data_IF_434444134465
#
_entry.id   IF_434444134465
#
_cell.length_a   1.000
_cell.length_b   1.000
_cell.length_c   1.000
_cell.angle_alpha   90.00
_cell.angle_beta   90.00
_cell.angle_gamma   90.00
#
_symmetry.space_group_name_H-M   'P 1'
#
loop_
_entity.id
_entity.type
_entity.pdbx_description
1 polymer ?
#
# COMPACT_ATOMS: atom_id res chain seq x y z
N UNK A 1 50.08 -88.55 -18.14
CA UNK A 1 51.05 -88.23 -16.98
C UNK A 1 50.99 -86.66 -16.73
N UNK A 2 50.40 -86.76 -15.52
CA UNK A 2 50.22 -84.97 -14.50
C UNK A 2 49.89 -83.71 -15.37
N UNK A 3 49.36 -83.13 -14.48
CA UNK A 3 48.82 -83.22 -12.62
C UNK A 3 47.97 -81.92 -12.54
N UNK A 4 47.00 -82.10 -11.70
CA UNK A 4 45.99 -81.16 -11.23
C UNK A 4 46.72 -80.18 -10.54
N UNK A 5 46.05 -79.15 -10.54
CA UNK A 5 46.33 -77.95 -9.30
C UNK A 5 44.72 -77.12 -9.00
N UNK A 6 44.50 -77.48 -8.25
CA UNK A 6 43.27 -76.74 -7.42
C UNK A 6 43.46 -75.67 -7.19
N UNK A 7 43.11 -74.41 -7.30
CA UNK A 7 42.66 -72.92 -6.44
C UNK A 7 41.36 -72.87 -6.51
N UNK A 8 41.42 -72.46 -4.94
CA UNK A 8 40.75 -72.38 -4.01
C UNK A 8 39.82 -71.26 -4.41
N UNK A 9 38.37 -70.74 -3.96
CA UNK A 9 37.30 -69.74 -4.36
C UNK A 9 37.94 -68.62 -3.03
N UNK A 10 37.73 -67.24 -3.50
CA UNK A 10 38.11 -66.36 -2.63
C UNK A 10 36.99 -65.74 -1.70
N UNK A 11 36.57 -65.15 -0.88
CA UNK A 11 35.73 -64.77 -0.14
C UNK A 11 35.05 -63.61 -0.47
N UNK A 12 33.60 -63.70 -0.58
CA UNK A 12 32.69 -62.47 -0.07
C UNK A 12 33.13 -60.70 -0.07
N UNK A 13 32.78 -59.96 -0.60
CA UNK A 13 32.78 -58.98 -1.00
C UNK A 13 31.23 -58.59 -0.34
N UNK A 14 31.10 -57.33 0.60
CA UNK A 14 29.97 -56.72 1.23
C UNK A 14 29.05 -55.85 -0.08
N UNK A 15 28.14 -55.83 -0.12
CA UNK A 15 27.11 -55.35 -0.39
C UNK A 15 26.69 -54.40 0.16
N UNK A 16 27.20 -53.30 -0.02
CA UNK A 16 26.87 -51.75 0.80
C UNK A 16 25.25 -51.39 -0.42
N UNK A 17 24.42 -51.52 0.29
CA UNK A 17 23.36 -51.09 -0.12
C UNK A 17 23.50 -49.78 0.78
N UNK A 18 23.43 -48.59 -0.04
CA UNK A 18 23.31 -47.32 0.03
C UNK A 18 21.27 -47.03 0.13
N UNK A 19 20.94 -46.17 1.45
CA UNK A 19 19.93 -46.03 1.15
C UNK A 19 19.82 -44.84 1.01
N UNK A 20 19.03 -44.54 -0.34
CA UNK A 20 19.33 -42.45 -0.76
C UNK A 20 17.60 -42.30 0.16
N UNK A 21 17.94 -41.74 1.31
CA UNK A 21 17.54 -40.86 1.98
C UNK A 21 16.91 -39.64 1.32
N UNK A 22 15.25 -39.75 0.35
CA UNK A 22 15.43 -38.89 -0.66
C UNK A 22 14.23 -37.78 0.58
N UNK A 23 15.29 -36.79 1.25
CA UNK A 23 15.02 -35.61 2.14
C UNK A 23 13.33 -34.94 1.28
N UNK A 24 12.52 -35.05 1.14
CA UNK A 24 11.05 -34.35 1.10
C UNK A 24 11.11 -32.84 1.76
N UNK A 25 11.75 -32.29 1.35
CA UNK A 25 11.74 -30.42 1.79
C UNK A 25 10.00 -30.57 1.30
N UNK A 26 9.68 -30.73 2.52
CA UNK A 26 8.07 -29.67 2.59
C UNK A 26 8.48 -28.70 2.55
N UNK A 27 8.08 -27.78 1.29
CA UNK A 27 8.57 -26.75 1.41
C UNK A 27 7.14 -25.99 2.49
N UNK A 28 6.93 -25.78 3.74
CA UNK A 28 5.96 -25.08 4.40
C UNK A 28 5.22 -24.05 3.36
N UNK A 29 4.19 -23.16 3.56
CA UNK A 29 3.68 -21.90 2.60
C UNK A 29 4.45 -20.91 3.56
N UNK A 30 5.20 -20.16 2.83
CA UNK A 30 5.84 -18.72 3.80
C UNK A 30 4.70 -17.76 3.83
N UNK A 31 4.42 -17.91 5.47
CA UNK A 31 3.12 -16.95 5.68
C UNK A 31 3.74 -15.46 5.53
N UNK A 32 2.62 -14.70 4.78
CA UNK A 32 2.98 -13.49 4.58
C UNK A 32 3.00 -12.46 6.05
N UNK A 33 4.18 -12.29 6.85
CA UNK A 33 4.52 -11.55 8.03
C UNK A 33 3.78 -10.28 7.68
N UNK A 34 3.19 -9.61 8.45
CA UNK A 34 2.59 -8.68 7.95
C UNK A 34 4.14 -7.25 8.11
N UNK A 35 4.25 -6.52 7.47
CA UNK A 35 5.45 -5.95 7.56
C UNK A 35 4.84 -4.58 7.77
N UNK A 36 5.29 -3.53 9.09
CA UNK A 36 4.82 -2.26 9.42
C UNK A 36 5.78 -1.26 9.38
N UNK A 37 5.47 0.11 8.98
CA UNK A 37 6.46 1.31 9.21
C UNK A 37 7.19 1.24 10.60
N UNK A 38 8.75 1.33 10.40
CA UNK A 38 9.61 1.28 12.29
C UNK A 38 9.11 2.32 12.79
N UNK A 39 8.09 2.67 12.86
CA UNK A 39 7.74 3.84 13.78
C UNK A 39 8.94 5.50 13.59
N UNK A 40 9.93 5.46 12.77
CA UNK A 40 10.07 6.96 12.37
C UNK A 40 10.22 7.10 10.80
N UNK A 41 9.45 6.10 10.75
CA UNK A 41 9.33 6.70 8.49
C UNK A 41 8.03 5.82 8.25
N UNK A 42 7.50 6.80 7.21
CA UNK A 42 6.51 6.33 6.22
C UNK A 42 6.61 6.66 5.04
N UNK A 43 7.54 5.64 4.43
CA UNK A 43 8.10 5.46 3.34
C UNK A 43 7.37 6.00 1.92
N UNK A 44 6.13 5.34 2.34
CA UNK A 44 5.32 5.43 0.73
C UNK A 44 3.83 5.04 1.67
N UNK A 45 3.00 5.16 0.47
CA UNK A 45 1.78 4.88 0.87
C UNK A 45 1.30 4.01 1.70
N UNK A 46 0.83 4.13 2.34
CA UNK A 46 0.47 3.05 3.64
C UNK A 46 1.17 2.55 4.45
N UNK A 47 2.36 3.09 3.95
CA UNK A 47 3.84 3.15 4.90
C UNK A 47 4.46 1.75 4.97
N UNK A 48 4.04 0.81 4.16
CA UNK A 48 4.85 -0.58 4.34
C UNK A 48 4.32 -0.93 2.91
N UNK A 49 5.34 -2.20 1.99
CA UNK A 49 4.96 -2.16 0.82
C UNK A 49 3.59 -3.52 0.49
N UNK A 50 3.20 -4.39 2.00
CA UNK A 50 1.96 -4.90 1.99
C UNK A 50 0.93 -4.05 2.81
N UNK A 51 1.32 -2.54 1.97
CA UNK A 51 -0.19 -1.88 2.49
C UNK A 51 -0.82 -1.81 3.41
N UNK A 52 -0.27 -1.88 4.80
CA UNK A 52 -0.72 -2.10 6.26
C UNK A 52 -1.92 -1.49 6.60
N UNK A 53 -0.96 0.05 6.41
CA UNK A 53 -1.58 1.53 7.06
C UNK A 53 -1.29 1.02 8.79
N UNK A 54 0.31 0.79 9.14
CA UNK A 54 0.49 0.33 10.45
C UNK A 54 1.42 0.96 10.50
N UNK A 55 1.57 1.52 11.62
CA UNK A 55 3.28 2.38 12.05
C UNK A 55 3.52 2.36 13.80
N UNK A 56 4.69 1.63 13.96
CA UNK A 56 5.28 1.04 15.21
C UNK A 56 5.26 2.44 16.03
N UNK A 57 5.42 4.12 15.46
CA UNK A 57 5.42 5.33 15.83
C UNK A 57 4.77 5.16 17.30
N UNK A 58 5.28 5.85 18.50
CA UNK A 58 4.63 6.25 19.47
C UNK A 58 3.91 7.70 19.15
N UNK A 59 2.95 7.27 19.19
CA UNK A 59 1.93 8.83 19.11
C UNK A 59 1.66 9.54 20.40
N UNK A 60 1.23 10.45 20.36
CA UNK A 60 1.12 11.34 21.86
C UNK A 60 -0.18 10.81 21.95
N UNK A 61 -0.88 10.58 23.56
CA UNK A 61 -2.27 10.65 23.72
C UNK A 61 -3.17 11.38 23.65
N UNK A 62 -2.72 12.78 23.64
CA UNK A 62 -3.30 14.17 23.59
C UNK A 62 -2.63 14.75 22.61
N UNK A 63 -3.49 14.54 21.05
CA UNK A 63 -3.20 15.49 20.15
C UNK A 63 -3.27 17.17 20.04
N UNK A 64 -2.60 17.61 19.72
CA UNK A 64 -2.64 19.28 18.94
C UNK A 64 -2.19 19.09 17.73
N UNK A 65 -2.83 20.37 16.79
CA UNK A 65 -1.83 20.71 16.17
C UNK A 65 -0.43 21.55 16.34
N UNK A 66 0.61 20.82 15.38
CA UNK A 66 1.76 21.18 15.51
C UNK A 66 2.29 22.82 14.54
N UNK A 67 1.60 22.39 13.66
CA UNK A 67 2.26 23.35 11.98
C UNK A 67 1.20 22.65 11.11
N UNK A 68 0.90 23.73 10.05
CA UNK A 68 0.17 23.88 8.90
C UNK A 68 1.26 24.18 8.25
N UNK A 69 1.10 23.76 6.62
CA UNK A 69 1.90 24.13 5.76
C UNK A 69 0.39 24.85 3.92
N UNK A 70 0.24 25.53 3.14
CA UNK A 70 -0.38 26.00 2.63
C UNK A 70 0.16 25.71 1.04
N UNK A 71 -0.26 24.42 0.59
CA UNK A 71 -0.31 24.54 -1.22
C UNK A 71 -0.90 25.28 -1.84
N UNK A 72 -0.79 25.40 -3.49
CA UNK A 72 -0.86 26.36 -4.48
C UNK A 72 -2.82 25.79 -4.43
N UNK A 73 -2.80 24.70 -4.11
CA UNK A 73 -4.13 23.65 -4.43
C UNK A 73 -4.33 22.52 -4.03
N UNK A 74 -5.35 22.05 -4.02
CA UNK A 74 -6.04 20.66 -3.14
C UNK A 74 -4.71 19.66 -2.88
N UNK A 75 -5.12 18.99 -1.82
CA UNK A 75 -4.21 17.71 -1.69
C UNK A 75 -5.06 16.52 -1.69
N UNK A 76 -4.76 15.21 -2.52
CA UNK A 76 -5.23 14.56 -2.46
C UNK A 76 -4.52 13.28 -2.41
N UNK A 77 -2.90 13.47 -2.85
CA UNK A 77 -1.72 13.20 -2.02
C UNK A 77 -1.39 12.34 -0.69
N UNK A 78 -1.55 10.88 -0.40
CA UNK A 78 -1.49 11.18 0.65
C UNK A 78 0.15 11.53 1.38
N UNK A 79 0.83 11.86 2.37
CA UNK A 79 1.90 12.16 2.64
C UNK A 79 3.19 11.09 2.79
N UNK A 80 4.69 11.16 2.40
CA UNK A 80 5.57 10.05 2.88
C UNK A 80 6.38 11.16 3.95
N UNK A 81 6.78 10.15 4.73
CA UNK A 81 7.92 10.55 5.41
C UNK A 81 9.00 9.96 5.59
N UNK A 82 10.36 10.46 5.86
CA UNK A 82 11.58 10.00 5.61
C UNK A 82 12.34 10.53 6.04
N UNK A 83 13.44 10.53 6.96
CA UNK A 83 14.85 11.24 7.30
C UNK A 83 14.48 13.17 8.14
N UNK A 84 12.84 12.88 8.84
CA UNK A 84 12.42 14.13 8.93
C UNK A 84 12.08 15.26 8.17
N UNK A 85 11.70 14.89 7.02
CA UNK A 85 10.85 15.17 5.89
C UNK A 85 9.73 14.73 5.47
N UNK A 86 8.70 15.54 5.58
CA UNK A 86 7.63 15.34 4.88
C UNK A 86 7.50 15.73 3.48
N UNK A 87 7.03 14.90 2.78
CA UNK A 87 7.02 14.67 0.54
C UNK A 87 5.37 14.27 0.92
N UNK A 88 4.99 15.29 0.04
CA UNK A 88 3.73 15.76 -0.33
C UNK A 88 3.26 16.14 -1.77
N UNK A 89 2.03 15.57 -2.78
CA UNK A 89 2.08 15.89 -4.31
C UNK A 89 0.43 17.18 -4.02
N UNK A 90 0.71 17.99 -5.04
CA UNK A 90 -0.64 19.14 -5.17
C UNK A 90 -1.15 19.04 -6.30
N UNK A 91 -2.30 19.58 -6.39
CA UNK A 91 -3.12 19.83 -7.61
C UNK A 91 -2.56 20.33 -8.38
N UNK A 92 -1.94 21.78 -8.49
CA UNK A 92 -0.99 22.27 -9.27
C UNK A 92 0.50 21.48 -9.58
N UNK A 93 0.40 20.38 -9.50
CA UNK A 93 1.46 19.65 -9.86
C UNK A 93 2.81 19.95 -9.06
N UNK A 94 2.58 20.50 -7.27
CA UNK A 94 3.70 20.62 -7.06
C UNK A 94 4.04 19.91 -6.33
N UNK A 95 5.14 18.69 -6.54
CA UNK A 95 5.72 17.86 -5.00
C UNK A 95 6.83 18.90 -3.98
N UNK A 96 6.49 18.96 -2.74
CA UNK A 96 6.57 19.91 -1.62
C UNK A 96 7.71 19.21 -0.82
N UNK A 97 9.08 19.25 -0.47
CA UNK A 97 9.49 18.37 0.78
C UNK A 97 9.38 19.73 2.34
N UNK A 98 8.95 19.32 3.32
CA UNK A 98 9.10 20.27 4.64
C UNK A 98 9.52 19.22 5.52
N UNK A 99 10.00 20.31 6.30
CA UNK A 99 10.31 19.32 7.90
C UNK A 99 9.62 19.40 8.69
N UNK A 100 9.63 18.08 9.11
CA UNK A 100 8.46 17.45 9.94
C UNK A 100 8.52 17.81 11.21
N UNK A 101 9.31 18.72 11.82
CA UNK A 101 9.63 19.61 13.08
C UNK A 101 8.67 20.80 12.98
N UNK A 102 8.50 21.44 11.74
CA UNK A 102 7.52 22.91 11.93
C UNK A 102 7.11 22.93 10.87
N UNK A 103 7.39 22.38 9.63
CA UNK A 103 6.54 22.47 8.39
C UNK A 103 7.53 23.33 7.52
N UNK A 104 8.33 23.67 7.48
CA UNK A 104 9.20 25.08 6.70
C UNK A 104 9.49 23.79 5.55
N UNK A 105 9.54 24.49 4.15
CA UNK A 105 9.50 24.20 3.06
C UNK A 105 11.57 24.04 2.95
N UNK A 106 11.48 22.63 2.58
CA UNK A 106 12.92 22.34 1.99
C UNK A 106 13.14 22.48 1.06
N UNK A 107 12.39 22.16 -0.13
CA UNK A 107 12.50 22.33 -1.65
C UNK A 107 11.07 21.90 -1.84
N UNK A 108 11.07 22.56 -3.14
CA UNK A 108 9.80 22.37 -4.21
C UNK A 108 10.19 21.98 -5.58
N UNK A 109 9.50 20.63 -6.14
CA UNK A 109 9.24 20.34 -7.44
C UNK A 109 8.42 20.39 -7.96
N UNK A 110 8.56 21.34 -9.28
CA UNK A 110 7.20 21.90 -10.15
C UNK A 110 7.65 20.31 -11.19
N UNK A 111 5.86 19.37 -11.57
CA UNK A 111 5.87 18.55 -12.49
C UNK A 111 5.66 19.06 -13.95
N UNK A 112 5.60 20.31 -13.89
CA UNK A 112 4.94 21.06 -14.83
C UNK A 112 3.78 20.18 -15.90
N UNK A 113 2.97 19.20 -15.08
CA UNK A 113 1.79 18.90 -15.68
C UNK A 113 1.00 19.39 -15.05
N UNK A 114 -0.22 20.17 -16.43
CA UNK A 114 -0.97 21.01 -16.16
C UNK A 114 -2.23 20.36 -15.49
N UNK A 115 -2.23 18.80 -15.24
CA UNK A 115 -3.16 18.59 -14.51
C UNK A 115 -3.02 18.16 -13.12
N UNK A 116 -2.02 18.30 -12.79
CA UNK A 116 -1.03 18.48 -11.37
C UNK A 116 -0.86 16.84 -10.77
N UNK A 117 -0.62 16.91 -9.26
CA UNK A 117 -0.75 15.46 -8.88
C UNK A 117 -1.83 15.50 -8.02
N UNK A 118 -2.29 14.26 -8.65
CA UNK A 118 -3.62 13.74 -7.89
C UNK A 118 -3.50 12.80 -6.50
N UNK A 119 -4.57 11.57 -6.80
CA UNK A 119 -3.96 10.76 -5.57
C UNK A 119 -2.92 10.24 -5.32
N UNK A 120 -1.77 10.03 -6.32
CA UNK A 120 -0.78 9.46 -6.19
C UNK A 120 0.72 9.90 -5.23
N UNK A 121 0.43 9.24 -4.38
CA UNK A 121 1.28 9.39 -3.26
C UNK A 121 2.96 9.22 -3.59
N UNK A 122 3.72 10.53 -2.85
CA UNK A 122 5.13 9.99 -3.11
C UNK A 122 5.94 8.63 -2.32
N UNK A 123 6.67 7.94 -2.69
CA UNK A 123 7.61 7.06 -2.07
C UNK A 123 9.01 7.71 -2.21
N UNK A 124 9.21 7.03 -1.07
CA UNK A 124 10.69 7.55 -0.80
C UNK A 124 11.67 6.26 -0.76
N UNK A 125 12.76 6.06 -1.62
CA UNK A 125 13.87 5.02 -1.73
C UNK A 125 15.01 5.21 -2.50
N UNK A 126 16.13 5.14 -1.88
CA UNK A 126 17.58 5.12 -2.54
C UNK A 126 17.83 6.51 -2.76
N UNK A 127 17.65 7.19 -2.10
CA UNK A 127 18.35 8.73 -2.37
C UNK A 127 16.86 9.57 -3.63
N UNK A 128 16.11 9.05 -3.45
CA UNK A 128 14.82 9.28 -4.62
C UNK A 128 13.66 9.36 -4.10
N UNK A 129 12.60 10.54 -4.23
CA UNK A 129 10.95 10.33 -4.07
C UNK A 129 10.40 10.54 -5.81
N UNK A 130 9.41 9.15 -5.79
CA UNK A 130 8.92 9.34 -6.96
C UNK A 130 7.48 9.36 -6.70
N UNK A 131 6.89 10.04 -7.55
CA UNK A 131 5.38 10.35 -7.79
C UNK A 131 4.52 10.30 -9.36
N UNK A 132 3.42 9.82 -9.45
CA UNK A 132 2.67 10.43 -10.72
C UNK A 132 2.21 11.00 -10.73
N UNK A 133 1.38 12.01 -11.93
CA UNK A 133 1.11 12.75 -12.20
C UNK A 133 -0.15 12.53 -12.96
N UNK A 134 -1.23 13.25 -13.28
CA UNK A 134 -2.66 12.81 -13.90
C UNK A 134 -2.36 13.26 -15.42
N UNK A 135 -1.12 13.75 -15.69
CA UNK A 135 -0.99 13.98 -16.93
C UNK A 135 -0.06 12.60 -17.47
N UNK A 136 0.32 11.61 -16.55
CA UNK A 136 0.60 9.89 -16.72
C UNK A 136 2.31 10.21 -17.02
N UNK A 137 2.83 11.25 -15.84
CA UNK A 137 4.21 10.62 -15.58
C UNK A 137 4.36 10.80 -14.61
N UNK A 138 5.36 9.70 -14.20
CA UNK A 138 5.93 9.32 -13.08
C UNK A 138 7.59 10.16 -13.29
N UNK A 139 7.79 10.94 -11.80
CA UNK A 139 8.80 11.69 -11.96
C UNK A 139 9.37 10.90 -10.50
N UNK A 140 11.02 10.79 -10.47
CA UNK A 140 12.37 10.82 -9.58
C UNK A 140 12.92 11.84 -9.10
N UNK A 141 12.54 12.29 -8.03
CA UNK A 141 13.14 13.44 -7.66
C UNK A 141 14.62 13.26 -6.56
N UNK A 142 15.39 14.12 -6.43
CA UNK A 142 16.56 13.99 -5.83
C UNK A 142 15.92 13.96 -4.28
N UNK A 143 16.14 13.76 -3.09
CA UNK A 143 15.20 13.72 -2.01
C UNK A 143 16.49 14.89 -0.89
N UNK A 144 17.29 15.10 -1.58
CA UNK A 144 18.13 16.03 -0.79
C UNK A 144 17.83 17.86 -0.85
N UNK A 145 17.57 17.89 -2.50
CA UNK A 145 17.46 19.06 -3.03
C UNK A 145 16.48 18.78 -4.06
N UNK A 146 15.75 18.35 -3.82
CA UNK A 146 14.59 18.59 -5.37
C UNK A 146 14.76 18.15 -6.95
N UNK A 147 16.12 17.97 -7.17
CA UNK A 147 16.50 17.96 -8.26
C UNK A 147 15.69 17.07 -9.10
N UNK A 148 14.99 17.01 -10.42
CA UNK A 148 14.87 15.83 -10.65
C UNK A 148 15.85 15.38 -11.52
N UNK A 149 15.77 13.45 -11.37
CA UNK A 149 16.33 12.65 -12.05
C UNK A 149 15.92 12.27 -13.22
N UNK A 150 15.02 11.44 -13.12
CA UNK A 150 14.09 11.19 -14.57
C UNK A 150 12.77 11.11 -14.69
N UNK A 151 12.19 11.01 -15.83
CA UNK A 151 11.34 10.87 -15.79
C UNK A 151 10.87 9.73 -16.86
N UNK A 152 9.34 9.58 -16.60
CA UNK A 152 8.45 8.07 -17.37
C UNK A 152 7.43 8.58 -18.05
N UNK A 153 7.06 8.57 -18.95
CA UNK A 153 5.20 9.07 -19.56
C UNK A 153 4.91 7.67 -19.95
N UNK A 154 3.69 7.28 -19.54
CA UNK A 154 3.19 6.44 -19.44
C UNK A 154 1.98 6.90 -20.29
N UNK A 155 0.77 5.94 -21.07
CA UNK A 155 -0.38 6.11 -22.02
C UNK A 155 -1.52 7.12 -21.33
N UNK A 156 -1.52 7.25 -20.09
CA UNK A 156 -2.58 7.67 -19.78
C UNK A 156 -2.33 8.21 -18.06
N UNK A 157 -3.24 8.62 -17.56
CA UNK A 157 -3.47 9.15 -16.03
C UNK A 157 -2.56 8.51 -15.03
N UNK A 158 -1.86 8.71 -13.80
CA UNK A 158 -1.45 7.82 -13.14
C UNK A 158 -2.02 8.70 -11.36
N UNK A 159 -2.67 7.88 -11.14
CA UNK A 159 -3.75 7.92 -9.46
C UNK A 159 -3.41 6.98 -8.65
N UNK A 160 -2.34 5.64 -9.63
CA UNK A 160 -1.86 4.53 -8.52
C UNK A 160 -0.53 5.49 -7.96
N UNK A 161 -0.03 5.04 -6.70
CA UNK A 161 1.26 5.76 -5.85
C UNK A 161 2.24 4.61 -6.31
N UNK A 162 3.77 4.91 -6.17
CA UNK A 162 4.64 4.22 -6.68
C UNK A 162 5.11 3.35 -5.63
N UNK A 163 5.53 1.99 -5.74
CA UNK A 163 5.70 1.23 -4.96
C UNK A 163 7.46 0.82 -5.10
N UNK A 164 8.16 0.86 -4.06
CA UNK A 164 9.74 0.80 -4.16
C UNK A 164 9.83 -0.10 -3.43
N UNK A 165 10.20 -1.10 -4.52
CA UNK A 165 11.06 -2.78 -4.25
C UNK A 165 11.93 -2.77 -4.32
N UNK A 166 13.29 -3.13 -3.90
CA UNK A 166 14.83 -2.98 -4.34
C UNK A 166 15.01 -1.91 -5.03
N UNK A 167 15.60 -2.39 -6.42
CA UNK A 167 16.18 -1.49 -7.19
C UNK A 167 14.87 -1.04 -8.16
N UNK A 168 13.53 -1.69 -7.93
CA UNK A 168 12.88 -0.99 -9.11
C UNK A 168 11.33 -0.54 -8.48
N UNK A 169 10.72 0.49 -9.84
CA UNK A 169 9.54 1.35 -8.88
C UNK A 169 8.26 0.12 -9.71
N UNK A 170 7.13 0.10 -9.01
CA UNK A 170 5.76 -0.68 -9.66
C UNK A 170 5.11 0.25 -9.34
N UNK A 171 4.13 0.60 -10.42
CA UNK A 171 3.46 1.83 -11.08
C UNK A 171 2.30 1.60 -12.03
N UNK A 172 0.98 1.58 -11.31
CA UNK A 172 -0.44 1.53 -12.40
C UNK A 172 -0.41 2.68 -12.86
N UNK A 173 -0.82 2.57 -14.01
CA UNK A 173 -1.29 3.59 -15.48
C UNK A 173 -2.88 3.52 -15.84
N UNK A 174 -3.68 4.32 -16.07
CA UNK A 174 -4.90 4.52 -16.76
C UNK A 174 -5.20 3.87 -18.25
N UNK A 175 -3.40 3.93 -18.75
CA UNK A 175 -3.31 3.22 -20.09
C UNK A 175 -3.64 1.57 -20.05
N UNK A 176 -4.01 1.36 -18.74
CA UNK A 176 -4.04 -0.34 -18.38
C UNK A 176 -3.07 -1.16 -18.50
N UNK A 177 -1.79 -0.52 -17.75
CA UNK A 177 -0.83 -1.42 -17.31
C UNK A 177 -0.35 -1.45 -15.91
N UNK A 178 0.14 -2.28 -15.90
CA UNK A 178 0.80 -2.11 -14.48
C UNK A 178 2.63 -2.49 -14.99
N UNK A 179 3.58 -1.35 -14.79
CA UNK A 179 4.66 -1.02 -14.79
C UNK A 179 6.09 -1.49 -13.83
N UNK A 180 7.42 -1.73 -14.36
CA UNK A 180 8.04 -2.00 -13.36
C UNK A 180 9.19 -0.97 -13.94
N UNK A 181 9.43 -0.43 -13.09
CA UNK A 181 10.14 0.56 -13.82
C UNK A 181 11.91 0.42 -13.31
N UNK A 182 13.21 0.60 -13.65
CA UNK A 182 14.47 1.05 -12.95
C UNK A 182 14.63 2.03 -11.70
N UNK A 183 14.64 1.99 -10.42
CA UNK A 183 14.71 2.73 -9.73
C UNK A 183 15.33 4.00 -10.11
N UNK A 184 16.66 3.92 -10.64
CA UNK A 184 17.69 4.55 -10.94
C UNK A 184 17.56 5.38 -12.12
N UNK A 185 17.10 4.54 -13.35
CA UNK A 185 17.48 5.32 -14.60
C UNK A 185 16.13 5.54 -15.10
N UNK A 186 14.57 4.59 -14.61
CA UNK A 186 13.37 5.03 -14.79
C UNK A 186 12.90 3.97 -16.36
N UNK A 187 13.78 3.40 -16.50
CA UNK A 187 13.83 2.40 -18.03
C UNK A 187 12.93 1.05 -17.06
N UNK A 188 12.03 0.80 -18.28
CA UNK A 188 10.65 0.02 -18.36
C UNK A 188 11.78 -1.60 -18.06
N UNK A 189 11.32 -1.98 -17.21
CA UNK A 189 11.89 -3.94 -16.80
C UNK A 189 11.11 -4.62 -17.41
N UNK A 190 10.15 -4.25 -16.89
CA UNK A 190 8.53 -4.84 -17.69
C UNK A 190 7.19 -3.95 -17.72
N UNK A 191 6.56 -4.72 -18.37
CA UNK A 191 5.03 -4.53 -17.82
C UNK A 191 4.26 -5.21 -18.23
N UNK A 192 2.50 -5.48 -17.17
CA UNK A 192 1.95 -6.08 -17.46
C UNK A 192 0.07 -5.32 -17.89
N UNK A 193 -0.17 -5.79 -19.14
CA UNK A 193 -1.37 -5.55 -19.92
C UNK A 193 -2.04 -6.18 -18.96
N UNK A 194 -3.36 -4.74 -18.08
CA UNK A 194 -5.03 -5.31 -17.77
C UNK A 194 -5.83 -4.86 -18.49
N UNK A 195 -7.57 -5.42 -18.67
CA UNK A 195 -8.16 -5.22 -19.40
C UNK A 195 -8.84 -3.77 -18.74
N UNK A 196 -8.32 -3.16 -17.99
CA UNK A 196 -9.14 -1.76 -17.73
C UNK A 196 -7.84 -1.34 -17.00
N UNK A 197 -8.19 0.36 -16.46
CA UNK A 197 -6.95 1.38 -15.52
C UNK A 197 -6.57 0.72 -14.62
N UNK A 198 -5.26 0.58 -14.04
CA UNK A 198 -4.37 0.20 -13.16
C UNK A 198 -4.85 1.16 -12.40
N UNK A 199 -5.62 1.58 -11.12
CA UNK A 199 -6.05 2.47 -10.46
C UNK A 199 -5.19 2.52 -8.95
N UNK A 200 -5.42 1.47 -8.60
CA UNK A 200 -4.75 0.37 -7.24
C UNK A 200 -3.24 0.72 -7.27
N UNK A 201 -2.87 1.25 -6.42
CA UNK A 201 -1.62 0.70 -5.80
C UNK A 201 -0.96 -0.63 -5.97
N UNK A 202 -0.39 -1.36 -6.19
CA UNK A 202 -0.02 -2.55 -5.97
C UNK A 202 0.89 -3.00 -4.32
N UNK A 203 0.09 -4.16 -3.78
CA UNK A 203 0.92 -4.11 -2.47
C UNK A 203 1.80 -5.14 -2.85
N UNK A 204 2.51 -5.60 -2.14
CA UNK A 204 4.20 -6.14 -2.65
C UNK A 204 4.18 -7.57 -1.31
N UNK A 205 3.82 -8.21 -1.59
CA UNK A 205 5.06 -9.57 -0.34
C UNK A 205 5.65 -11.26 -1.14
N UNK A 206 6.88 -10.98 -0.52
CA UNK A 206 7.64 -12.73 -0.48
C UNK A 206 7.67 -12.78 -2.41
N UNK A 207 8.46 -11.31 -3.34
CA UNK A 207 8.66 -11.19 -4.51
C UNK A 207 7.58 -11.23 -5.36
N UNK A 208 6.48 -11.65 -4.85
CA UNK A 208 5.10 -10.78 -5.60
C UNK A 208 4.47 -9.44 -4.98
N UNK A 209 3.96 -8.82 -6.40
CA UNK A 209 3.06 -7.81 -6.87
C UNK A 209 1.48 -8.12 -6.30
N UNK A 210 0.93 -7.69 -5.67
CA UNK A 210 -0.54 -7.86 -5.94
C UNK A 210 -1.26 -6.67 -6.14
N UNK A 211 -2.52 -6.64 -7.29
CA UNK A 211 -3.22 -5.78 -8.01
C UNK A 211 -4.30 -6.07 -7.98
N UNK A 212 -5.48 -4.98 -7.38
CA UNK A 212 -7.08 -5.38 -7.63
C UNK A 212 -7.56 -4.18 -8.84
N UNK A 213 -8.04 -4.90 -10.50
CA UNK A 213 -8.23 -3.97 -11.37
C UNK A 213 -9.93 -3.69 -11.34
N UNK A 214 -9.59 -2.19 -12.40
CA UNK A 214 -11.00 -1.70 -12.98
C UNK A 214 -11.49 -3.24 -13.56
N UNK A 215 -10.56 -3.94 -14.26
CA UNK A 215 -11.30 -5.06 -14.79
C UNK A 215 -11.60 -6.22 -13.95
N UNK A 216 -12.31 -6.31 -13.18
CA UNK A 216 -13.18 -6.90 -11.70
C UNK A 216 -11.94 -8.11 -11.30
N UNK A 217 -11.11 -8.07 -12.08
CA UNK A 217 -9.58 -9.11 -11.54
C UNK A 217 -8.51 -8.80 -10.62
N UNK A 218 -8.46 -9.58 -9.55
CA UNK A 218 -7.45 -9.32 -8.83
C UNK A 218 -6.45 -10.07 -9.23
N UNK A 219 -4.93 -9.84 -9.57
CA UNK A 219 -3.64 -10.42 -10.00
C UNK A 219 -2.56 -10.41 -8.86
N UNK A 220 -2.02 -11.24 -8.54
CA UNK A 220 -0.46 -11.52 -8.57
C UNK A 220 0.45 -12.10 -9.60
N UNK A 221 1.59 -11.05 -9.79
CA UNK A 221 2.63 -10.49 -10.75
C UNK A 221 3.91 -11.00 -9.97
N UNK A 222 4.69 -11.93 -10.25
CA UNK A 222 5.95 -12.12 -9.85
C UNK A 222 7.21 -10.70 -10.26
N UNK A 223 7.64 -10.29 -9.69
CA UNK A 223 8.47 -9.01 -9.67
C UNK A 223 9.44 -9.00 -10.37
N UNK A 224 10.21 -10.46 -10.16
CA UNK A 224 11.47 -10.69 -10.67
C UNK A 224 11.18 -10.04 -12.61
N UNK A 225 10.06 -10.95 -12.85
CA UNK A 225 9.60 -10.57 -14.63
C UNK A 225 8.00 -10.33 -15.02
N UNK A 226 7.58 -10.06 -14.54
CA UNK A 226 6.12 -9.56 -14.71
C UNK A 226 5.28 -10.51 -14.50
N UNK A 227 5.82 -11.54 -14.82
CA UNK A 227 4.29 -13.31 -15.04
C UNK A 227 3.66 -12.88 -14.23
N UNK A 228 2.78 -13.16 -14.49
CA UNK A 228 0.85 -13.70 -13.86
C UNK A 228 1.60 -15.07 -13.29
N UNK A 229 1.10 -14.96 -11.90
CA UNK A 229 1.30 -16.33 -11.55
C UNK A 229 -0.33 -16.57 -11.14
N UNK A 230 -0.73 -16.15 -10.73
CA UNK A 230 -2.70 -16.64 -10.88
C UNK A 230 -3.56 -15.31 -11.00
N UNK A 231 -5.02 -15.14 -10.68
CA UNK A 231 -5.89 -14.52 -11.00
C UNK A 231 -7.06 -14.96 -10.06
N UNK A 232 -7.56 -13.96 -9.32
CA UNK A 232 -8.72 -13.93 -8.68
C UNK A 232 -9.94 -13.37 -9.82
N UNK A 233 -11.46 -13.87 -9.83
CA UNK A 233 -12.63 -13.11 -10.43
C UNK A 233 -12.95 -12.56 -9.11
N UNK A 234 -12.53 -11.59 -9.06
CA UNK A 234 -13.62 -10.67 -7.67
C UNK A 234 -15.02 -10.57 -8.10
N UNK A 235 -15.34 -9.88 -9.48
CA UNK A 235 -16.92 -9.54 -9.75
C UNK A 235 -17.13 -8.17 -9.25
N UNK A 236 -16.04 -7.38 -8.79
CA UNK A 236 -16.56 -5.93 -9.04
C UNK A 236 -14.90 -5.01 -9.12
N UNK A 237 -15.01 -3.94 -10.11
CA UNK A 237 -13.99 -3.20 -10.15
C UNK A 237 -14.13 -2.39 -8.52
N UNK A 238 -12.20 -2.29 -8.73
CA UNK A 238 -12.06 -1.26 -7.40
C UNK A 238 -10.98 -0.25 -8.01
N UNK A 239 -10.99 0.90 -7.18
CA UNK A 239 -10.23 1.94 -6.90
C UNK A 239 -9.28 1.39 -5.77
N UNK A 240 -9.81 0.88 -4.51
CA UNK A 240 -8.59 0.79 -3.28
C UNK A 240 -7.33 -0.17 -3.82
N UNK A 241 -6.28 -0.03 -2.63
CA UNK A 241 -5.38 -0.99 -2.66
C UNK A 241 -5.67 -2.21 -1.88
N UNK A 242 -5.24 -3.00 -2.61
CA UNK A 242 -5.49 -4.47 -1.26
C UNK A 242 -3.94 -4.60 -0.07
N UNK A 243 -4.43 -4.15 0.82
CA UNK A 243 -3.90 -4.72 2.14
C UNK A 243 -3.48 -6.13 2.24
N UNK A 244 -1.97 -6.53 3.00
CA UNK A 244 -2.13 -7.70 2.95
C UNK A 244 -1.66 -8.15 4.64
N UNK A 245 -2.18 -8.72 4.92
CA UNK A 245 -1.86 -10.14 6.16
C UNK A 245 -2.18 -11.18 6.21
N UNK A 246 -1.56 -11.71 6.79
CA UNK A 246 -1.74 -13.16 7.22
C UNK A 246 -2.77 -14.08 5.95
N UNK A 247 -1.58 -14.05 4.75
CA UNK A 247 -1.96 -15.03 3.91
C UNK A 247 -3.55 -14.46 3.09
N UNK A 248 -3.68 -13.24 3.27
CA UNK A 248 -5.31 -12.42 2.74
C UNK A 248 -4.92 -11.37 2.39
N UNK A 249 -5.92 -11.21 0.93
CA UNK A 249 -5.79 -9.25 0.51
C UNK A 249 -6.81 -9.15 0.69
N UNK A 250 -7.10 -7.54 1.53
CA UNK A 250 -8.29 -6.94 1.92
C UNK A 250 -8.16 -5.74 1.50
N UNK A 251 -9.64 -5.67 0.12
CA UNK A 251 -10.02 -4.28 -0.48
C UNK A 251 -11.22 -4.31 -0.52
N UNK A 252 -12.02 -2.53 -0.84
CA UNK A 252 -12.58 -1.91 -0.78
C UNK A 252 -13.29 -2.28 -2.49
N UNK A 253 -14.75 -2.20 -3.17
CA UNK A 253 -15.43 -2.12 -4.24
C UNK A 253 -16.29 -1.48 -4.83
N UNK A 254 -16.39 -0.86 -5.92
CA UNK A 254 -17.43 0.11 -6.35
C UNK A 254 -18.90 -0.87 -6.12
N UNK A 255 -18.80 -1.98 -6.07
CA UNK A 255 -20.18 -3.16 -6.13
C UNK A 255 -20.81 -2.90 -4.67
N UNK A 256 -20.15 -1.98 -4.03
CA UNK A 256 -20.63 -1.73 -2.34
C UNK A 256 -20.03 -3.03 -1.29
N UNK A 257 -19.02 -3.83 -1.67
CA UNK A 257 -18.77 -5.01 -0.59
C UNK A 257 -17.38 -4.70 -0.56
N UNK A 258 -16.66 -4.95 0.51
CA UNK A 258 -15.01 -5.30 0.52
C UNK A 258 -15.00 -6.94 0.86
N UNK A 259 -14.42 -7.32 -0.05
CA UNK A 259 -13.68 -8.44 -0.45
C UNK A 259 -12.35 -8.90 0.77
N UNK A 260 -12.18 -10.15 1.33
CA UNK A 260 -11.15 -11.15 2.20
C UNK A 260 -11.35 -12.22 0.65
N UNK A 261 -9.78 -11.68 0.36
CA UNK A 261 -8.89 -12.77 -0.78
C UNK A 261 -7.90 -13.85 -0.23
N UNK A 262 -8.54 -15.10 -0.03
CA UNK A 262 -7.41 -16.03 0.08
C UNK A 262 -6.18 -16.29 -0.81
N UNK A 263 -4.83 -15.75 -0.71
CA UNK A 263 -4.11 -16.32 -1.31
C UNK A 263 -3.57 -17.40 -1.41
N UNK A 264 -3.63 -18.32 -0.57
CA UNK A 264 -3.24 -19.87 -0.55
C UNK A 264 -4.45 -20.67 -1.33
N UNK A 265 -5.54 -20.63 -1.38
CA UNK A 265 -6.70 -21.02 -1.80
C UNK A 265 -7.22 -20.20 -3.42
N UNK A 266 -6.36 -18.98 -3.58
CA UNK A 266 -6.66 -18.16 -4.71
C UNK A 266 -8.19 -17.70 -4.91
N UNK A 267 -9.36 -17.81 -3.74
CA UNK A 267 -10.54 -17.39 -4.29
C UNK A 267 -11.21 -16.51 -2.82
N UNK A 268 -11.93 -15.71 -3.56
CA UNK A 268 -12.70 -15.01 -2.23
C UNK A 268 -13.36 -15.74 -0.87
N UNK A 269 -12.53 -15.34 0.25
CA UNK A 269 -12.75 -16.38 1.23
C UNK A 269 -14.37 -15.82 1.92
N UNK A 270 -14.31 -14.11 1.97
CA UNK A 270 -15.60 -13.78 2.47
C UNK A 270 -16.09 -12.40 1.51
N UNK A 271 -17.32 -11.73 1.35
CA UNK A 271 -17.58 -10.69 1.30
C UNK A 271 -18.57 -9.67 2.17
N UNK A 272 -18.32 -8.90 2.52
CA UNK A 272 -18.70 -7.90 3.13
C UNK A 272 -19.52 -6.87 3.04
N UNK A 273 -20.73 -6.53 2.96
CA UNK A 273 -21.48 -5.41 2.74
C UNK A 273 -22.24 -4.86 4.06
N UNK A 274 -22.25 -3.55 3.61
CA UNK A 274 -23.10 -2.68 5.04
C UNK A 274 -24.61 -2.93 4.64
N UNK A 275 -25.25 -3.64 5.94
CA UNK A 275 -26.29 -4.29 5.58
C UNK A 275 -28.05 -3.26 5.89
N UNK A 276 -27.03 -1.82 5.90
CA UNK A 276 -28.18 -0.55 5.90
C UNK A 276 -28.10 0.44 5.12
N UNK A 277 -27.09 0.50 4.49
CA UNK A 277 -26.64 1.42 3.56
C UNK A 277 -25.61 0.45 2.47
N UNK A 278 -25.77 0.27 1.33
CA UNK A 278 -25.10 0.07 0.21
C UNK A 278 -24.40 1.08 -0.28
N UNK A 279 -23.06 1.36 -0.74
CA UNK A 279 -22.57 2.12 -1.00
C UNK A 279 -21.14 1.75 -1.06
N UNK A 280 -20.18 2.43 -2.15
CA UNK A 280 -18.90 1.63 -2.60
C UNK A 280 -17.95 2.01 -1.37
N UNK A 281 -17.08 1.45 -1.41
CA UNK A 281 -15.80 1.30 -0.86
C UNK A 281 -14.48 1.81 -1.49
N UNK A 282 -14.29 3.14 -1.24
CA UNK A 282 -12.78 3.33 -2.09
C UNK A 282 -11.92 3.14 -1.26
N UNK A 283 -11.85 3.41 0.08
CA UNK A 283 -10.50 3.75 1.08
C UNK A 283 -9.84 2.16 0.96
N UNK A 284 -8.65 2.04 0.80
CA UNK A 284 -8.04 1.25 0.86
C UNK A 284 -7.45 0.76 2.44
N UNK A 285 -7.63 -0.74 2.81
CA UNK A 285 -7.54 -1.25 4.21
C UNK A 285 -6.49 -0.92 5.28
N UNK A 286 -6.74 -0.68 6.59
CA UNK A 286 -5.61 -1.12 7.86
C UNK A 286 -5.91 -2.10 7.93
N UNK A 287 -4.91 -3.27 8.55
CA UNK A 287 -4.40 -4.43 8.44
C UNK A 287 -4.12 -4.54 9.87
N UNK A 288 -4.30 -4.98 10.95
CA UNK A 288 -3.32 -5.43 12.30
C UNK A 288 -4.84 -6.51 13.38
N UNK A 289 -3.88 -7.46 14.02
CA UNK A 289 -4.04 -7.74 15.04
C UNK A 289 -5.68 -8.79 14.76
N UNK A 290 -5.42 -9.23 13.19
CA UNK A 290 -6.85 -10.12 12.65
C UNK A 290 -7.89 -9.29 11.92
N UNK A 291 -8.02 -7.87 12.24
CA UNK A 291 -8.58 -6.31 11.95
C UNK A 291 -8.30 -6.37 10.89
N UNK A 292 -9.77 -5.31 10.06
CA UNK A 292 -9.62 -4.96 8.45
C UNK A 292 -10.20 -3.63 8.81
N UNK A 293 -9.58 -2.48 8.80
CA UNK A 293 -10.76 -1.37 9.14
C UNK A 293 -10.15 -0.07 7.99
N UNK A 294 -11.33 0.10 7.25
CA UNK A 294 -11.52 1.36 6.27
C UNK A 294 -12.87 1.73 6.19
N UNK A 295 -12.55 2.95 5.56
CA UNK A 295 -13.87 3.83 5.31
C UNK A 295 -14.89 3.68 3.83
N UNK A 296 -15.82 3.80 4.12
CA UNK A 296 -16.74 3.60 3.38
C UNK A 296 -17.45 4.91 2.43
N UNK A 297 -18.20 4.70 1.49
CA UNK A 297 -18.60 6.14 1.04
C UNK A 297 -20.19 6.41 1.93
N UNK A 298 -20.71 5.01 2.57
CA UNK A 298 -21.72 4.95 3.30
C UNK A 298 -21.83 5.97 4.58
N UNK A 299 -20.49 6.64 4.53
CA UNK A 299 -20.47 7.43 5.59
C UNK A 299 -19.59 6.68 7.34
N UNK A 300 -19.36 5.70 7.15
CA UNK A 300 -18.93 4.96 8.56
C UNK A 300 -17.20 4.55 7.98
N UNK A 301 -16.64 4.32 9.17
CA UNK A 301 -15.57 3.53 9.45
C UNK A 301 -15.78 2.93 9.63
N UNK A 302 -15.56 0.80 8.94
CA UNK A 302 -15.75 -0.01 9.61
C UNK A 302 -14.68 -0.62 9.95
N UNK A 303 -14.93 -1.79 10.99
CA UNK A 303 -14.21 -2.71 11.44
C UNK A 303 -14.32 -4.10 11.30
N UNK A 304 -13.85 -5.06 10.42
CA UNK A 304 -14.58 -6.30 10.73
C UNK A 304 -13.22 -7.02 10.56
N UNK A 305 -13.49 -8.72 10.85
CA UNK A 305 -12.52 -9.88 11.48
C UNK A 305 -12.51 -9.93 10.37
N UNK A 306 -11.03 -10.32 10.02
CA UNK A 306 -10.03 -10.38 8.67
C UNK A 306 -10.57 -11.88 8.50
N UNK A 307 -10.93 -13.31 8.94
CA UNK A 307 -11.00 -14.11 8.83
C UNK A 307 -12.44 -14.35 8.33
N UNK A 308 -13.45 -13.49 8.91
CA UNK A 308 -14.90 -13.67 8.50
C UNK A 308 -15.94 -12.67 7.90
N UNK A 309 -15.03 -11.65 7.56
CA UNK A 309 -15.92 -10.27 7.12
C UNK A 309 -16.70 -9.71 8.01
N UNK A 310 -16.99 -10.79 9.38
CA UNK A 310 -17.97 -9.81 10.19
C UNK A 310 -17.66 -8.51 10.93
N UNK A 311 -18.61 -7.75 10.64
CA UNK A 311 -18.29 -6.00 10.93
C UNK A 311 -18.24 -6.31 13.39
N UNK A 312 -17.19 -5.75 13.74
CA UNK A 312 -16.89 -6.17 14.88
C UNK A 312 -17.15 -4.56 15.43
N UNK A 313 -17.21 -3.81 14.93
CA UNK A 313 -17.59 -2.24 15.45
C UNK A 313 -17.53 -1.21 13.91
N UNK A 314 -18.93 -0.35 13.48
CA UNK A 314 -18.43 0.83 12.59
C UNK A 314 -18.97 2.08 13.71
N UNK A 315 -18.22 3.28 13.06
CA UNK A 315 -18.36 4.36 13.65
C UNK A 315 -18.83 5.37 12.20
N UNK A 316 -19.89 6.38 12.85
CA UNK A 316 -20.84 6.78 11.66
C UNK A 316 -19.77 8.57 11.72
N UNK A 317 -19.86 8.89 10.53
CA UNK A 317 -19.31 10.12 10.25
C UNK A 317 -20.28 11.14 9.37
N UNK A 318 -20.16 12.48 8.91
CA UNK A 318 -21.44 13.07 8.37
C UNK A 318 -21.43 13.03 7.00
N UNK A 319 -20.36 12.27 5.95
CA UNK A 319 -19.76 12.26 4.65
C UNK A 319 -18.80 11.29 4.90
N UNK A 320 -18.63 10.88 3.07
CA UNK A 320 -18.45 9.94 3.19
C UNK A 320 -16.69 10.00 3.49
N UNK A 321 -16.28 8.21 3.65
CA UNK A 321 -14.99 8.55 4.49
C UNK A 321 -14.07 7.38 2.74
N UNK A 322 -13.35 8.41 1.76
CA UNK A 322 -12.03 8.11 1.15
C UNK A 322 -10.92 7.79 1.54
N UNK A 323 -10.75 8.89 2.68
CA UNK A 323 -9.26 8.48 3.36
C UNK A 323 -9.01 7.12 3.74
N UNK A 324 -8.17 6.69 4.03
CA UNK A 324 -7.62 5.56 4.22
C UNK A 324 -6.85 5.20 5.79
N UNK A 325 -7.60 4.90 6.47
CA UNK A 325 -7.45 4.65 8.05
C UNK A 325 -6.17 4.00 8.67
N UNK A 326 -5.23 5.39 8.86
CA UNK A 326 -4.05 4.69 9.56
C UNK A 326 -3.61 3.95 11.21
N UNK A 327 -2.95 3.34 11.45
CA UNK A 327 -3.28 2.58 12.60
C UNK A 327 -1.74 2.48 13.34
N UNK A 328 -1.42 3.37 14.69
CA UNK A 328 -1.00 2.85 15.98
C UNK A 328 -1.46 3.52 16.82
N UNK A 329 -0.34 3.25 17.90
CA UNK A 329 -1.02 3.15 19.34
C UNK A 329 -2.17 2.71 20.09
N UNK A 330 -2.78 1.52 19.52
CA UNK A 330 -3.80 1.27 19.76
C UNK A 330 -5.48 1.86 18.80
N UNK A 331 -4.79 2.92 17.90
CA UNK A 331 -5.93 3.99 17.35
C UNK A 331 -5.79 3.77 16.33
N UNK A 332 -7.22 4.48 15.63
CA UNK A 332 -7.88 4.52 14.05
C UNK A 332 -7.28 5.99 13.93
N UNK A 333 -6.32 6.58 12.94
CA UNK A 333 -6.70 8.23 12.50
C UNK A 333 -7.27 8.01 10.91
N UNK A 334 -7.94 9.14 11.00
CA UNK A 334 -8.70 9.11 9.89
C UNK A 334 -9.58 10.73 9.14
N UNK A 335 -9.21 10.44 7.94
CA UNK A 335 -9.98 11.73 7.54
C UNK A 335 -11.67 11.29 7.20
N UNK A 336 -12.07 12.41 6.76
CA UNK A 336 -13.38 12.37 6.20
C UNK A 336 -13.99 13.81 5.09
N UNK A 337 -14.50 13.45 4.23
CA UNK A 337 -15.36 14.49 3.33
C UNK A 337 -16.04 15.52 3.94
N UNK A 338 -16.26 15.21 5.13
CA UNK A 338 -17.47 16.15 6.10
C UNK A 338 -16.14 17.42 6.71
N UNK A 339 -14.79 17.53 6.35
CA UNK A 339 -14.12 18.51 6.83
C UNK A 339 -13.27 18.05 7.87
N UNK A 340 -13.29 16.81 8.78
CA UNK A 340 -12.95 16.55 10.08
C UNK A 340 -12.01 15.51 10.18
N UNK A 341 -10.82 14.89 10.87
CA UNK A 341 -10.18 14.34 10.78
C UNK A 341 -10.45 13.70 12.38
N UNK A 342 -11.08 12.11 12.58
CA UNK A 342 -11.53 11.40 13.39
C UNK A 342 -10.00 10.69 13.96
N UNK A 343 -9.69 10.57 14.98
CA UNK A 343 -8.98 9.65 16.08
C UNK A 343 -10.28 8.74 16.78
N UNK A 344 -10.14 7.10 16.55
CA UNK A 344 -11.01 6.52 17.22
C UNK A 344 -9.75 5.37 18.11
N UNK A 345 -10.84 5.13 18.91
CA UNK A 345 -10.45 3.57 19.31
C UNK A 345 -10.18 2.55 18.31
N UNK A 346 -8.95 1.45 18.86
CA UNK A 346 -9.16 0.54 17.67
C UNK A 346 -9.97 -0.66 18.20
N UNK A 347 -10.27 -0.84 18.91
CA UNK A 347 -10.63 -2.01 20.02
C UNK A 347 -12.32 -1.93 19.90
N UNK A 348 -12.94 -0.54 19.97
CA UNK A 348 -14.29 0.00 20.35
C UNK A 348 -14.59 0.24 19.09
N UNK A 349 -14.24 1.11 18.12
CA UNK A 349 -14.63 2.12 17.52
C UNK A 349 -14.84 3.32 18.08
N UNK A 350 -14.77 3.64 19.63
CA UNK A 350 -15.12 4.63 20.29
C UNK A 350 -14.84 5.88 19.74
N UNK A 351 -14.98 7.23 19.73
CA UNK A 351 -14.52 8.47 19.00
C UNK A 351 -13.24 9.41 20.63
N UNK A 352 -12.19 8.85 20.01
CA UNK A 352 -11.27 9.71 21.16
C UNK A 352 -11.22 11.00 20.94
N UNK A 353 -10.70 11.78 19.94
CA UNK A 353 -10.39 12.91 19.50
C UNK A 353 -10.76 13.41 17.80
N UNK A 354 -11.34 14.69 17.94
CA UNK A 354 -11.25 15.41 16.54
C UNK A 354 -11.04 16.32 15.96
N UNK A 355 -10.73 16.46 14.98
CA UNK A 355 -10.23 18.09 14.69
C UNK A 355 -10.94 18.89 13.45
N UNK A 356 -11.35 19.84 13.37
CA UNK A 356 -12.08 20.62 12.58
C UNK A 356 -11.40 21.25 11.51
N UNK A 357 -11.04 20.59 10.31
CA UNK A 357 -10.18 20.74 9.03
C UNK A 357 -10.92 22.08 8.04
N UNK A 358 -12.17 21.88 8.39
CA UNK A 358 -12.80 23.10 7.69
C UNK A 358 -13.71 22.71 5.74
N UNK A 359 -12.40 21.83 5.51
CA UNK A 359 -12.38 21.25 4.14
C UNK A 359 -12.44 20.01 3.98
N UNK A 360 -13.10 19.08 3.15
CA UNK A 360 -12.61 17.95 2.95
C UNK A 360 -11.45 17.52 3.07
N UNK A 361 -11.37 15.89 3.63
CA UNK A 361 -9.60 15.29 4.25
C UNK A 361 -10.23 13.98 3.26
N UNK A 362 -9.60 14.16 2.01
CA UNK A 362 -9.87 12.67 1.37
C UNK A 362 -7.93 11.77 1.09
N UNK A 363 -7.15 13.05 1.29
CA UNK A 363 -5.37 12.18 1.60
C UNK A 363 -5.57 11.30 2.60
N UNK A 364 -5.01 10.22 2.64
CA UNK A 364 -4.58 9.45 3.54
C UNK A 364 -4.15 9.93 4.79
N UNK A 365 -4.00 9.66 6.02
CA UNK A 365 -2.87 10.11 7.43
C UNK A 365 -1.42 9.35 7.00
N UNK A 366 -0.71 10.17 6.89
CA UNK A 366 1.22 9.42 7.28
C UNK A 366 1.62 9.56 9.11
N UNK A 367 1.68 8.48 9.03
CA UNK A 367 2.42 8.30 10.96
C UNK A 367 3.37 7.95 11.18
N UNK A 368 4.89 8.34 11.25
CA UNK A 368 5.73 8.77 11.65
C UNK A 368 6.79 9.57 12.99
N UNK A 369 7.15 8.90 13.90
CA UNK A 369 8.20 9.91 14.60
C UNK A 369 7.05 10.44 15.69
N UNK A 370 6.12 9.81 16.21
CA UNK A 370 5.21 10.76 17.01
C UNK A 370 4.19 11.54 16.38
N UNK A 371 4.29 11.61 15.11
CA UNK A 371 3.48 12.79 14.05
C UNK A 371 2.63 11.96 13.29
N UNK A 372 1.53 12.65 12.75
CA UNK A 372 0.37 12.25 12.27
C UNK A 372 0.27 13.63 11.41
N UNK A 373 0.66 13.30 10.03
CA UNK A 373 0.23 14.29 8.68
C UNK A 373 -0.30 13.79 8.01
N UNK A 374 -1.73 14.70 7.61
CA UNK A 374 -2.28 14.93 6.56
C UNK A 374 -2.88 16.17 5.84
N UNK A 375 -3.43 15.76 4.45
CA UNK A 375 -3.49 16.69 3.55
C UNK A 375 -5.22 17.10 3.54
N UNK A 376 -5.49 18.67 2.80
CA UNK A 376 -7.04 18.75 2.35
C UNK A 376 -7.09 18.97 1.47
N UNK A 377 -8.16 19.16 0.78
CA UNK A 377 -8.80 19.55 -0.38
C UNK A 377 -8.82 21.26 -0.28
N UNK A 378 -8.69 22.11 0.26
CA UNK A 378 -8.17 23.32 0.40
C UNK A 378 -6.87 23.59 0.48
N UNK A 379 -5.92 22.75 0.31
CA UNK A 379 -4.62 22.94 0.19
C UNK A 379 -3.31 23.09 1.42
N UNK A 380 -4.33 22.56 3.02
CA UNK A 380 -3.38 22.68 3.54
C UNK A 380 -2.78 21.22 3.77
N UNK A 381 -1.76 20.72 4.19
CA UNK A 381 -1.12 19.91 5.38
C UNK A 381 -1.06 20.58 6.74
N UNK A 382 -1.47 19.53 7.51
CA UNK A 382 -1.70 19.62 8.64
C UNK A 382 -0.14 18.69 9.49
N UNK A 383 -0.12 18.79 10.58
CA UNK A 383 0.87 18.14 11.47
C UNK A 383 0.40 18.14 12.98
N UNK A 384 0.20 16.20 13.38
CA UNK A 384 -0.31 16.69 14.81
C UNK A 384 0.94 15.65 15.50
N UNK A 385 1.18 16.11 16.85
CA UNK A 385 1.75 15.42 17.66
C UNK A 385 0.94 15.63 19.00
#
# INVERSE_FOLDING_TARGET
MNKQFLTRPNPRAPFFVALIFTCAFLLAPAHVAAQWADGNSWTQFRGSQQLTGVSKSDVPKSLRPLWNYEAGAGIESSAAIANNTVYVGSQDGVLAALDLSNGAVRWKYNTNSKEGIGESSPAVANGLVYVGDLGGTVHAVNAANGRGAWTFKTGGEIKSSPVAVDDKILIGSYDGHLYCLDARSGAVRWKVKTAGPVHATASVANGTAYIAGCDEIFRAIRIADGRELFTVVSGAYTGASPALMNNSAFYGTFDNYVLGVNLASRRVAWRYSNPQRQFPFYSSAGTVENRVVLGGRDKYVHCLDARTGKALWTFATRARVESSPALASGRVFVGSSDGRFYVLDFYSGAKLWEFDAGAALSASPAVAAGRIVIGSQDGRVYCFG
#
